data_IF_703500418339
#
_entry.id   IF_703500418339
#
_cell.length_a   1.000
_cell.length_b   1.000
_cell.length_c   1.000
_cell.angle_alpha   90.00
_cell.angle_beta   90.00
_cell.angle_gamma   90.00
#
_symmetry.space_group_name_H-M   'P 1'
#
loop_
_entity.id
_entity.type
_entity.pdbx_description
1 polymer ?
#
# COMPACT_ATOMS: atom_id res chain seq x y z
N UNK A 1 1.83 -2.85 7.48
CA UNK A 1 2.24 -2.82 6.21
C UNK A 1 2.50 -4.13 5.95
N UNK A 2 1.69 -5.21 4.63
CA UNK A 2 2.27 -6.58 4.37
C UNK A 2 2.82 -6.58 3.13
N UNK A 3 3.93 -7.54 3.15
CA UNK A 3 4.84 -7.24 1.28
C UNK A 3 4.49 -8.92 0.89
N UNK A 4 5.14 -9.51 0.50
CA UNK A 4 5.49 -10.83 0.04
C UNK A 4 4.79 -11.45 -1.66
N UNK A 5 5.65 -12.36 -2.05
CA UNK A 5 5.09 -12.99 -3.77
C UNK A 5 3.98 -13.62 -3.33
N UNK A 6 3.08 -13.70 -4.49
CA UNK A 6 1.65 -13.54 -4.45
C UNK A 6 1.73 -15.18 -4.41
N UNK A 7 1.01 -16.36 -3.52
CA UNK A 7 0.72 -18.07 -3.90
C UNK A 7 1.62 -18.41 -3.48
N UNK A 8 2.68 -17.51 -2.08
CA UNK A 8 3.64 -18.24 -1.32
C UNK A 8 3.63 -17.44 -0.18
N UNK A 9 4.43 -18.43 1.18
CA UNK A 9 4.27 -17.94 2.08
C UNK A 9 5.27 -16.95 2.23
N UNK A 10 6.05 -16.65 1.54
CA UNK A 10 7.73 -15.77 1.32
C UNK A 10 6.78 -14.06 1.49
N UNK A 11 7.08 -13.60 2.50
CA UNK A 11 6.47 -11.68 2.47
C UNK A 11 6.94 -12.17 4.52
N UNK A 12 6.46 -10.35 4.31
CA UNK A 12 6.38 -10.24 6.15
C UNK A 12 5.52 -9.03 5.92
N UNK A 13 5.29 -8.57 7.45
CA UNK A 13 4.45 -7.64 7.75
C UNK A 13 5.15 -6.54 9.13
N UNK A 14 4.98 -5.40 8.80
CA UNK A 14 5.27 -4.54 9.60
C UNK A 14 4.20 -3.48 10.46
N UNK A 15 4.16 -3.52 11.77
CA UNK A 15 3.22 -2.77 12.03
C UNK A 15 3.96 -1.79 12.81
N UNK A 16 3.43 -0.60 12.42
CA UNK A 16 3.69 0.47 13.68
C UNK A 16 2.98 1.57 14.67
N UNK A 17 3.03 1.49 15.73
CA UNK A 17 2.17 2.37 16.68
C UNK A 17 2.85 3.74 15.87
N UNK A 18 1.43 4.44 15.79
CA UNK A 18 1.58 6.28 15.72
C UNK A 18 0.22 6.85 16.35
N UNK A 19 1.30 7.90 17.00
CA UNK A 19 0.43 8.67 18.11
C UNK A 19 -1.01 9.67 18.12
N UNK A 20 -0.42 9.41 16.50
CA UNK A 20 -1.66 10.72 15.57
C UNK A 20 -2.08 10.59 14.32
N UNK A 21 -3.12 10.73 13.41
CA UNK A 21 -3.47 10.72 12.43
C UNK A 21 -2.47 11.31 11.59
N UNK A 22 -2.38 12.35 11.71
CA UNK A 22 -1.34 13.40 10.55
C UNK A 22 -0.30 12.20 10.23
N UNK A 23 0.63 11.88 11.76
CA UNK A 23 1.90 11.35 11.41
C UNK A 23 1.56 9.66 10.80
N UNK A 24 0.47 9.25 11.17
CA UNK A 24 -0.26 8.11 10.38
C UNK A 24 -0.12 7.93 8.95
N UNK A 25 -0.71 9.58 8.09
CA UNK A 25 -0.96 9.71 7.17
C UNK A 25 0.45 9.91 6.42
N UNK A 26 0.88 10.93 6.83
CA UNK A 26 2.30 11.15 6.38
C UNK A 26 3.41 10.17 6.00
N UNK A 27 3.35 9.20 7.31
CA UNK A 27 4.06 7.67 6.96
C UNK A 27 3.58 6.95 5.71
N UNK A 28 2.30 6.54 5.45
CA UNK A 28 1.48 6.10 4.09
C UNK A 28 1.98 6.28 3.25
N UNK A 29 1.73 8.40 3.21
CA UNK A 29 2.09 8.97 1.73
C UNK A 29 3.63 8.87 1.64
N UNK A 30 4.60 8.43 2.77
CA UNK A 30 5.99 8.32 2.23
C UNK A 30 6.07 7.15 1.46
N UNK A 31 5.40 6.12 2.41
CA UNK A 31 5.81 4.72 1.97
C UNK A 31 5.13 4.41 0.35
N UNK A 32 3.97 4.86 0.13
CA UNK A 32 3.84 5.23 -1.22
C UNK A 32 4.61 5.82 -2.09
N UNK A 33 5.18 6.84 -2.01
CA UNK A 33 6.36 7.41 -3.03
C UNK A 33 7.13 6.59 -3.20
N UNK A 34 7.48 6.41 -1.94
CA UNK A 34 8.89 5.34 -2.40
C UNK A 34 8.49 3.97 -3.07
N UNK A 35 7.53 3.53 -2.84
CA UNK A 35 7.18 2.03 -3.77
C UNK A 35 6.93 2.21 -5.04
N UNK A 36 5.82 3.65 -4.98
CA UNK A 36 5.44 3.81 -6.68
C UNK A 36 6.05 4.79 -7.39
N UNK A 37 6.84 5.71 -7.01
CA UNK A 37 7.59 6.29 -7.24
C UNK A 37 6.12 8.02 -8.04
N UNK A 38 5.19 7.65 -7.14
CA UNK A 38 4.14 8.86 -7.40
C UNK A 38 3.66 9.38 -5.86
N UNK A 39 3.32 10.67 -5.93
CA UNK A 39 3.31 11.53 -4.65
C UNK A 39 1.26 10.82 -4.54
N UNK A 40 0.84 10.74 -3.02
CA UNK A 40 -0.21 9.95 -3.11
C UNK A 40 -1.20 10.93 -3.57
N UNK A 41 -1.43 12.47 -3.44
CA UNK A 41 -2.13 13.33 -3.83
C UNK A 41 -2.20 13.46 -5.36
N UNK A 42 -1.47 12.68 -6.18
CA UNK A 42 -1.34 12.93 -7.38
C UNK A 42 -2.06 11.30 -8.10
N UNK A 43 -2.72 10.52 -7.15
CA UNK A 43 -2.84 8.64 -7.43
C UNK A 43 -4.07 8.85 -8.46
N UNK A 44 -4.41 9.83 -9.28
CA UNK A 44 -5.53 10.15 -9.96
C UNK A 44 -5.01 10.06 -11.27
N UNK A 45 -3.65 10.88 -10.87
CA UNK A 45 -2.79 11.16 -12.80
C UNK A 45 -1.35 9.82 -12.58
N UNK A 46 -1.47 8.68 -11.98
CA UNK A 46 -0.60 7.69 -12.14
C UNK A 46 0.41 7.52 -12.99
N UNK A 47 1.61 7.98 -13.15
CA UNK A 47 2.50 7.36 -14.16
C UNK A 47 3.26 6.34 -13.58
N UNK A 48 3.28 4.88 -14.87
CA UNK A 48 3.92 4.08 -13.99
C UNK A 48 5.46 4.39 -14.45
N UNK A 49 6.46 4.29 -13.05
CA UNK A 49 7.93 4.03 -13.02
C UNK A 49 8.29 2.52 -13.07
N UNK A 50 9.72 2.41 -13.62
CA UNK A 50 10.50 1.31 -13.95
C UNK A 50 10.86 1.07 -12.08
N UNK A 51 11.22 -0.90 -12.40
CA UNK A 51 11.00 -0.74 -11.27
C UNK A 51 10.34 -0.85 -9.95
N UNK A 52 9.19 -0.11 -10.08
CA UNK A 52 8.17 0.65 -9.12
C UNK A 52 7.14 -0.09 -8.73
N UNK A 53 6.41 -0.54 -8.02
CA UNK A 53 4.86 -1.14 -8.00
C UNK A 53 3.69 -0.23 -8.64
N UNK A 54 3.02 -0.52 -8.61
CA UNK A 54 1.82 0.02 -9.82
C UNK A 54 0.02 -0.89 -8.23
N UNK A 55 -0.78 0.42 -8.50
CA UNK A 55 -1.81 0.60 -7.52
C UNK A 55 -2.77 -0.60 -8.25
N UNK A 56 -3.18 -1.81 -7.63
CA UNK A 56 -4.04 -2.46 -7.65
C UNK A 56 -5.56 -2.74 -7.35
N UNK A 57 -6.58 -2.16 -7.66
CA UNK A 57 -8.12 -2.05 -6.71
C UNK A 57 -8.34 -3.41 -6.73
N UNK A 58 -8.78 -3.37 -5.47
CA UNK A 58 -9.28 -4.45 -4.21
C UNK A 58 -10.43 -4.32 -4.40
N UNK A 59 -11.14 -5.20 -4.25
CA UNK A 59 -13.04 -5.36 -4.15
C UNK A 59 -12.90 -5.61 -2.57
N UNK A 60 -12.89 -5.16 -1.73
CA UNK A 60 -13.15 -5.42 -0.12
C UNK A 60 -14.34 -6.22 0.30
N UNK A 61 -15.43 -5.94 -0.16
CA UNK A 61 -16.58 -6.37 0.14
C UNK A 61 -16.63 -7.59 0.19
N UNK A 62 -15.90 -8.62 -0.56
CA UNK A 62 -15.51 -10.31 -0.70
C UNK A 62 -14.97 -10.33 0.84
N UNK A 63 -14.31 -9.42 1.27
CA UNK A 63 -13.21 -9.91 2.38
C UNK A 63 -13.84 -9.71 3.64
N UNK A 64 -14.40 -10.49 4.53
CA UNK A 64 -15.38 -10.66 5.47
C UNK A 64 -14.17 -11.34 6.33
N UNK A 65 -12.90 -10.45 6.53
CA UNK A 65 -12.11 -10.56 7.78
C UNK A 65 -11.63 -8.84 8.71
N UNK A 66 -12.14 -8.57 9.97
CA UNK A 66 -12.40 -7.57 10.74
C UNK A 66 -11.75 -6.23 9.90
N UNK A 67 -12.44 -5.25 10.10
CA UNK A 67 -12.89 -3.85 9.23
C UNK A 67 -11.61 -3.34 9.91
N UNK A 68 -10.71 -3.21 9.81
CA UNK A 68 -9.66 -1.89 10.19
C UNK A 68 -8.54 -1.82 8.93
N UNK A 69 -8.34 -2.51 7.97
CA UNK A 69 -7.27 -2.14 6.90
C UNK A 69 -7.76 -1.98 5.36
N UNK A 70 -7.19 -0.33 5.25
CA UNK A 70 -7.47 0.04 4.21
C UNK A 70 -5.92 -0.51 3.48
N UNK A 71 -5.96 -1.05 2.32
CA UNK A 71 -4.93 -1.47 1.97
C UNK A 71 -4.88 -1.28 0.48
N UNK A 72 -3.96 -0.25 0.25
CA UNK A 72 -4.24 -0.58 -1.71
C UNK A 72 -3.01 -1.65 -1.55
N UNK A 73 -3.19 -2.27 -2.43
CA UNK A 73 -2.21 -3.35 -3.17
C UNK A 73 -1.36 -2.87 -4.25
N UNK A 74 -0.04 -2.55 -4.01
CA UNK A 74 1.01 -2.24 -4.47
C UNK A 74 1.73 -3.46 -4.95
N UNK A 75 1.85 -3.89 -6.52
CA UNK A 75 2.24 -5.01 -7.73
C UNK A 75 3.43 -4.81 -8.07
N UNK A 76 4.60 -5.32 -8.32
CA UNK A 76 5.46 -5.19 -9.21
C UNK A 76 5.25 -6.17 -10.27
N UNK A 77 5.01 -5.60 -11.28
CA UNK A 77 4.71 -5.95 -12.59
C UNK A 77 6.17 -5.75 -13.42
#
# INVERSE_FOLDING_TARGET
MSWGRIGTTIGGMKLAEVTSLKQALKIFECIYKERTGNEWASRNHFEKVADSFYPVDLDYSQVRFNCYEIAAILILI
#
